data_IF_569318009013
#
_entry.id   IF_569318009013
#
_cell.length_a   1.000
_cell.length_b   1.000
_cell.length_c   1.000
_cell.angle_alpha   90.00
_cell.angle_beta   90.00
_cell.angle_gamma   90.00
#
_symmetry.space_group_name_H-M   'P 1'
#
loop_
_entity.id
_entity.type
_entity.pdbx_description
1 polymer ?
#
# COMPACT_ATOMS: atom_id res chain seq x y z
N UNK A 1 -18.23 -2.12 -12.87
CA UNK A 1 -17.90 -3.10 -11.75
C UNK A 1 -16.89 -4.70 -12.64
N UNK A 2 -16.11 -4.61 -11.83
CA UNK A 2 -14.70 -5.88 -11.63
C UNK A 2 -15.27 -6.94 -10.61
N UNK A 3 -15.89 -8.03 -11.38
CA UNK A 3 -16.13 -8.86 -10.40
C UNK A 3 -16.14 -11.00 -10.55
N UNK A 4 -15.70 -11.16 -9.49
CA UNK A 4 -14.89 -13.13 -10.49
C UNK A 4 -14.06 -13.29 -9.31
N UNK A 5 -13.70 -14.62 -9.82
CA UNK A 5 -12.48 -15.16 -8.46
C UNK A 5 -11.86 -16.01 -9.62
N UNK A 6 -11.71 -16.00 -10.93
CA UNK A 6 -10.94 -16.64 -11.84
C UNK A 6 -9.95 -15.30 -12.37
N UNK A 7 -8.54 -15.88 -11.36
CA UNK A 7 -7.39 -14.53 -11.75
C UNK A 7 -7.42 -13.91 -13.64
N UNK A 8 -7.30 -14.94 -14.50
CA UNK A 8 -7.34 -14.36 -15.46
C UNK A 8 -8.66 -13.92 -16.61
N UNK A 9 -9.54 -14.24 -16.00
CA UNK A 9 -10.88 -13.59 -16.41
C UNK A 9 -11.10 -11.83 -15.99
N UNK A 10 -10.74 -11.94 -14.23
CA UNK A 10 -10.32 -11.11 -13.50
C UNK A 10 -9.34 -10.00 -13.74
N UNK A 11 -8.33 -10.16 -14.81
CA UNK A 11 -6.96 -9.33 -15.51
C UNK A 11 -7.78 -9.11 -16.31
N UNK A 12 -8.46 -9.59 -17.27
CA UNK A 12 -8.68 -9.05 -18.52
C UNK A 12 -10.32 -8.46 -18.06
N UNK A 13 -11.00 -8.66 -17.39
CA UNK A 13 -12.17 -7.41 -17.33
C UNK A 13 -11.39 -6.20 -16.48
N UNK A 14 -10.31 -5.97 -15.34
CA UNK A 14 -9.63 -5.36 -14.77
C UNK A 14 -8.84 -4.17 -15.98
N UNK A 15 -8.08 -4.83 -17.26
CA UNK A 15 -7.90 -4.25 -18.10
C UNK A 15 -8.62 -3.84 -18.98
N UNK A 16 -9.66 -3.53 -19.58
CA UNK A 16 -10.82 -3.80 -20.09
C UNK A 16 -11.30 -2.57 -19.48
N UNK A 17 -11.68 -2.33 -18.06
CA UNK A 17 -12.24 -1.29 -17.12
C UNK A 17 -11.34 -0.02 -16.95
N UNK A 18 -10.10 -0.43 -16.79
CA UNK A 18 -9.06 0.64 -16.90
C UNK A 18 -8.68 1.61 -17.74
N UNK A 19 -8.70 0.66 -19.30
CA UNK A 19 -8.96 1.38 -20.85
C UNK A 19 -10.01 1.86 -21.07
N UNK A 20 -11.51 1.85 -20.36
CA UNK A 20 -12.49 2.61 -20.09
C UNK A 20 -12.66 3.67 -19.64
N UNK A 21 -11.73 3.88 -18.35
CA UNK A 21 -11.91 4.63 -17.46
C UNK A 21 -11.10 6.13 -18.18
N UNK A 22 -9.54 5.23 -18.31
CA UNK A 22 -8.76 6.19 -19.13
C UNK A 22 -9.49 7.29 -20.24
N UNK A 23 -10.34 6.30 -21.20
CA UNK A 23 -11.11 7.33 -22.14
C UNK A 23 -12.01 7.92 -21.64
N UNK A 24 -12.62 7.24 -20.64
CA UNK A 24 -13.42 8.31 -20.08
C UNK A 24 -13.69 9.62 -19.19
N UNK A 25 -12.27 9.76 -18.79
CA UNK A 25 -11.41 10.60 -18.18
C UNK A 25 -10.94 11.79 -19.33
N UNK A 26 -10.39 11.24 -20.61
CA UNK A 26 -10.05 12.15 -21.41
C UNK A 26 -11.12 12.44 -22.17
N UNK A 27 -11.90 11.90 -22.12
CA UNK A 27 -13.36 12.54 -23.03
C UNK A 27 -13.60 13.66 -21.76
N UNK A 28 -14.13 13.79 -20.67
CA UNK A 28 -14.32 14.42 -19.80
C UNK A 28 -13.17 16.14 -19.90
N UNK A 29 -11.87 15.74 -19.64
CA UNK A 29 -10.94 16.77 -19.43
C UNK A 29 -11.41 17.25 -21.10
N UNK A 30 -11.51 16.68 -21.99
CA UNK A 30 -11.32 17.52 -23.14
C UNK A 30 -12.92 18.26 -23.74
N UNK A 31 -13.51 17.55 -23.22
CA UNK A 31 -14.96 18.33 -22.68
C UNK A 31 -15.02 19.58 -22.44
N UNK A 32 -14.44 19.49 -21.06
CA UNK A 32 -14.11 20.76 -20.03
C UNK A 32 -13.20 21.69 -20.77
N UNK A 33 -12.23 21.91 -21.25
CA UNK A 33 -11.18 22.05 -22.31
C UNK A 33 -12.05 23.19 -23.62
N UNK A 34 -12.77 22.55 -24.09
CA UNK A 34 -12.80 22.66 -25.28
C UNK A 34 -14.52 23.57 -25.41
N UNK A 35 -15.35 23.22 -24.14
CA UNK A 35 -16.44 24.18 -24.08
C UNK A 35 -16.57 25.41 -22.95
N UNK A 36 -15.00 25.38 -21.50
CA UNK A 36 -15.17 25.88 -20.80
C UNK A 36 -16.25 25.66 -19.55
N UNK A 37 -16.58 24.39 -20.18
CA UNK A 37 -17.63 23.74 -18.73
C UNK A 37 -17.01 23.27 -17.81
N UNK A 38 -17.36 24.12 -16.23
CA UNK A 38 -15.96 23.49 -15.15
C UNK A 38 -17.55 22.82 -14.06
N UNK A 39 -18.81 21.97 -14.56
CA UNK A 39 -19.64 21.53 -13.87
C UNK A 39 -18.73 20.57 -13.57
N UNK A 40 -18.77 19.98 -12.18
CA UNK A 40 -18.56 18.59 -11.97
C UNK A 40 -18.77 17.68 -12.48
N UNK A 41 -18.11 16.99 -13.07
CA UNK A 41 -18.35 15.47 -13.78
C UNK A 41 -18.72 14.53 -13.07
N UNK A 42 -19.23 13.20 -13.43
CA UNK A 42 -18.97 11.90 -13.00
C UNK A 42 -18.11 11.56 -13.66
N UNK A 43 -17.40 11.50 -12.63
CA UNK A 43 -15.96 10.85 -12.33
C UNK A 43 -16.11 8.88 -12.77
N UNK A 44 -15.49 8.29 -13.50
CA UNK A 44 -14.74 6.71 -13.52
C UNK A 44 -14.97 6.22 -12.23
N UNK A 45 -15.23 5.15 -11.77
CA UNK A 45 -15.06 4.81 -10.07
C UNK A 45 -15.05 3.11 -10.57
N UNK A 46 -14.00 2.50 -10.93
CA UNK A 46 -13.92 0.88 -10.63
C UNK A 46 -14.14 0.50 -9.27
N UNK A 47 -15.39 -0.74 -9.32
CA UNK A 47 -15.30 -1.43 -8.13
C UNK A 47 -14.92 -3.18 -8.46
N UNK A 48 -13.70 -3.03 -7.85
CA UNK A 48 -13.54 -4.88 -7.46
C UNK A 48 -14.11 -5.44 -6.56
N UNK A 49 -14.83 -6.60 -7.02
CA UNK A 49 -15.64 -7.61 -5.77
C UNK A 49 -14.65 -8.94 -6.61
N UNK A 50 -13.98 -9.23 -5.37
CA UNK A 50 -13.71 -10.63 -5.26
C UNK A 50 -13.88 -11.06 -3.50
N UNK A 51 -13.81 -12.93 -3.66
CA UNK A 51 -13.64 -13.34 -2.56
C UNK A 51 -12.54 -12.30 -1.17
N UNK A 52 -13.02 -12.39 -0.10
CA UNK A 52 -11.34 -12.11 0.91
C UNK A 52 -10.38 -12.93 0.81
N UNK A 53 -9.76 -12.44 0.77
CA UNK A 53 -8.13 -13.25 0.74
C UNK A 53 -8.06 -14.05 -0.74
N UNK A 54 -8.48 -13.75 -1.47
CA UNK A 54 -8.67 -14.11 -3.00
C UNK A 54 -7.33 -13.94 -3.03
N UNK A 55 -7.00 -15.34 -3.93
CA UNK A 55 -5.53 -15.94 -4.37
C UNK A 55 -4.51 -16.74 -3.18
N UNK A 56 -5.46 -16.62 -2.22
CA UNK A 56 -4.84 -17.12 -0.70
C UNK A 56 -4.96 -18.71 -0.89
N UNK A 57 -4.56 -19.19 0.54
CA UNK A 57 -5.23 -20.78 0.85
C UNK A 57 -6.70 -20.86 0.93
N UNK A 58 -7.01 -21.72 0.51
CA UNK A 58 -8.51 -21.68 0.45
C UNK A 58 -8.85 -22.17 1.74
N UNK A 59 -8.05 -23.13 2.45
CA UNK A 59 -7.99 -23.82 3.88
C UNK A 59 -6.89 -23.69 4.43
N UNK A 60 -6.91 -24.06 5.41
CA UNK A 60 -5.59 -23.83 7.07
C UNK A 60 -6.11 -24.73 8.00
N UNK A 61 -5.86 -25.55 8.62
CA UNK A 61 -6.37 -26.41 9.79
C UNK A 61 -7.52 -26.79 9.41
N UNK A 62 -7.99 -27.23 8.28
CA UNK A 62 -9.13 -27.90 7.78
C UNK A 62 -10.30 -27.09 7.95
N UNK A 63 -10.36 -26.14 8.03
CA UNK A 63 -10.90 -24.36 8.02
C UNK A 63 -10.88 -23.94 7.00
N UNK A 64 -12.26 -23.25 6.16
CA UNK A 64 -12.20 -22.53 5.35
C UNK A 64 -11.22 -21.01 5.66
N UNK A 65 -10.68 -20.59 4.65
CA UNK A 65 -10.14 -19.44 5.23
C UNK A 65 -10.21 -18.48 4.04
N UNK A 66 -10.52 -18.14 2.76
CA UNK A 66 -10.65 -17.51 1.48
C UNK A 66 -12.33 -17.95 1.33
N UNK A 67 -12.99 -16.12 1.28
CA UNK A 67 -14.48 -15.76 1.95
C UNK A 67 -14.36 -15.80 3.10
N UNK A 68 -13.47 -15.67 3.88
CA UNK A 68 -14.34 -15.93 5.44
C UNK A 68 -12.88 -14.65 6.43
N UNK A 69 -13.35 -14.30 7.42
CA UNK A 69 -12.81 -13.37 8.40
C UNK A 69 -11.40 -13.60 8.56
N UNK A 70 -11.09 -15.41 8.70
CA UNK A 70 -10.03 -15.82 8.62
C UNK A 70 -8.93 -15.17 8.14
N UNK A 71 -9.39 -15.11 6.44
CA UNK A 71 -8.39 -14.44 5.59
C UNK A 71 -7.84 -13.12 5.66
N UNK A 72 -8.42 -12.42 6.71
CA UNK A 72 -7.99 -10.76 6.82
C UNK A 72 -7.03 -10.76 8.07
N UNK A 73 -6.77 -11.79 8.64
CA UNK A 73 -5.32 -12.41 9.63
C UNK A 73 -4.24 -12.75 8.85
N UNK A 74 -3.39 -13.21 9.55
CA UNK A 74 -1.94 -14.28 9.62
C UNK A 74 -2.35 -15.26 8.77
N UNK A 75 -2.83 -15.42 7.54
CA UNK A 75 -3.29 -16.55 7.11
C UNK A 75 -3.05 -17.60 7.86
N UNK A 76 -1.72 -17.65 7.77
CA UNK A 76 -0.55 -18.95 7.93
C UNK A 76 0.56 -18.62 8.89
N UNK A 77 0.06 -18.77 9.97
CA UNK A 77 0.78 -18.12 11.38
C UNK A 77 2.15 -18.89 11.54
N UNK A 78 4.13 -18.83 11.35
CA UNK A 78 4.97 -19.25 11.56
C UNK A 78 5.24 -18.53 13.26
N UNK A 79 4.98 -19.98 13.87
CA UNK A 79 5.77 -19.76 15.39
C UNK A 79 6.49 -20.92 15.53
N UNK A 80 6.84 -20.95 16.71
CA UNK A 80 7.76 -22.19 17.38
C UNK A 80 6.31 -23.39 17.78
N UNK A 81 7.08 -24.73 17.71
CA UNK A 81 5.71 -25.48 18.13
C UNK A 81 4.90 -25.93 17.23
N UNK A 82 4.73 -25.10 15.71
CA UNK A 82 4.15 -25.45 14.41
C UNK A 82 4.07 -26.05 13.61
N UNK A 83 5.35 -27.04 13.61
CA UNK A 83 5.90 -28.02 12.60
C UNK A 83 4.92 -28.01 11.11
N UNK A 84 5.18 -27.57 10.06
CA UNK A 84 4.72 -27.54 8.65
C UNK A 84 4.88 -26.43 8.25
N UNK A 85 4.34 -25.33 8.82
CA UNK A 85 3.83 -24.02 8.79
C UNK A 85 5.11 -23.25 7.25
N UNK A 86 6.13 -23.46 7.64
CA UNK A 86 7.28 -22.88 6.96
C UNK A 86 7.36 -23.42 5.51
N UNK A 87 7.00 -24.82 5.51
CA UNK A 87 6.42 -25.69 4.12
C UNK A 87 4.86 -25.11 3.24
N UNK A 88 3.98 -25.08 4.25
CA UNK A 88 2.64 -24.86 3.95
C UNK A 88 2.81 -22.98 3.36
N UNK A 89 3.46 -22.69 4.19
CA UNK A 89 3.70 -20.87 3.50
C UNK A 89 4.63 -20.98 2.46
N UNK A 90 5.50 -21.95 2.37
CA UNK A 90 6.19 -21.66 1.38
C UNK A 90 5.61 -22.17 0.00
N UNK A 91 4.75 -22.82 0.09
CA UNK A 91 3.78 -23.96 -0.98
C UNK A 91 2.88 -22.53 -1.92
N UNK A 92 2.29 -22.18 -0.58
CA UNK A 92 1.50 -20.81 -1.35
C UNK A 92 2.21 -20.11 -1.96
N UNK A 93 3.31 -19.44 -1.29
CA UNK A 93 4.39 -18.26 -2.10
C UNK A 93 4.74 -18.71 -3.39
N UNK A 94 4.82 -20.05 -3.10
CA UNK A 94 5.14 -20.48 -4.60
C UNK A 94 4.47 -20.66 -5.62
N UNK A 95 3.18 -20.94 -5.48
CA UNK A 95 2.14 -20.71 -6.45
C UNK A 95 1.83 -19.56 -7.30
N UNK A 96 2.82 -18.61 -6.76
CA UNK A 96 2.95 -17.46 -7.60
C UNK A 96 3.84 -16.95 -8.25
N UNK A 97 4.28 -18.17 -8.40
CA UNK A 97 5.80 -18.48 -9.85
C UNK A 97 6.52 -17.18 -9.40
N UNK A 98 7.14 -16.80 -8.28
CA UNK A 98 7.96 -15.80 -8.33
C UNK A 98 9.28 -16.20 -9.05
N UNK A 99 9.84 -17.03 -9.44
CA UNK A 99 11.10 -17.79 -10.59
C UNK A 99 10.86 -17.41 -11.98
N UNK A 100 9.36 -16.60 -12.62
CA UNK A 100 8.77 -16.06 -13.19
C UNK A 100 8.99 -14.61 -14.09
N UNK A 101 9.15 -14.28 -12.60
CA UNK A 101 9.50 -12.51 -12.39
C UNK A 101 10.65 -12.25 -11.70
N UNK A 102 11.72 -12.50 -11.22
CA UNK A 102 12.38 -12.33 -10.52
C UNK A 102 13.55 -13.21 -10.82
N UNK A 103 14.77 -12.98 -11.19
CA UNK A 103 15.97 -13.68 -11.36
C UNK A 103 16.74 -14.35 -9.84
N UNK A 104 17.55 -14.93 -10.02
CA UNK A 104 18.25 -15.43 -8.97
C UNK A 104 18.82 -14.96 -7.69
N UNK A 105 19.06 -13.36 -8.15
CA UNK A 105 19.22 -12.02 -6.92
C UNK A 105 18.28 -11.73 -6.91
N UNK A 106 16.52 -12.08 -6.97
CA UNK A 106 15.56 -11.77 -6.36
C UNK A 106 15.28 -9.96 -7.32
N UNK A 107 16.12 -9.96 -8.42
CA UNK A 107 16.06 -9.03 -9.45
C UNK A 107 14.86 -9.30 -10.21
N UNK A 108 13.63 -8.20 -10.42
CA UNK A 108 12.65 -8.08 -11.65
C UNK A 108 13.41 -8.46 -12.82
N UNK A 109 12.78 -9.41 -13.74
CA UNK A 109 13.55 -9.72 -15.05
C UNK A 109 13.20 -8.33 -15.94
N UNK A 110 13.82 -8.01 -16.82
CA UNK A 110 14.43 -6.89 -17.72
C UNK A 110 13.01 -6.66 -18.41
N UNK A 111 12.18 -7.43 -19.17
CA UNK A 111 10.62 -7.50 -19.84
C UNK A 111 9.33 -6.39 -18.81
N UNK A 112 9.77 -7.40 -17.12
CA UNK A 112 8.81 -6.75 -16.42
C UNK A 112 9.59 -4.83 -16.15
N UNK A 113 10.96 -4.86 -15.94
CA UNK A 113 11.46 -3.62 -15.47
C UNK A 113 10.97 -2.70 -16.59
N UNK A 114 10.97 -2.94 -17.63
CA UNK A 114 10.81 -1.88 -19.08
C UNK A 114 9.31 -1.86 -19.03
N UNK A 115 8.64 -2.15 -18.22
CA UNK A 115 7.36 -0.94 -18.19
C UNK A 115 6.97 -0.54 -16.99
N UNK A 116 8.09 -0.13 -16.22
CA UNK A 116 7.83 0.93 -15.10
C UNK A 116 8.19 2.46 -15.76
N UNK A 117 6.87 3.24 -15.54
CA UNK A 117 7.23 4.56 -15.80
C UNK A 117 8.50 5.00 -15.42
N UNK A 118 8.80 5.72 -16.17
CA UNK A 118 10.06 6.68 -16.29
C UNK A 118 10.01 8.42 -16.04
N UNK A 119 10.81 8.95 -15.46
CA UNK A 119 11.29 10.65 -15.34
C UNK A 119 9.77 10.84 -14.34
N UNK A 120 8.91 11.48 -14.94
CA UNK A 120 7.91 12.13 -14.25
C UNK A 120 6.51 11.70 -14.54
N UNK A 121 6.45 10.47 -14.92
CA UNK A 121 5.36 9.36 -15.21
C UNK A 121 5.63 8.49 -13.86
N UNK A 122 6.69 8.31 -13.37
CA UNK A 122 6.62 7.86 -11.96
C UNK A 122 5.84 8.66 -10.70
N UNK A 123 4.51 7.95 -9.57
CA UNK A 123 3.88 8.64 -9.10
C UNK A 123 4.95 9.39 -7.69
N UNK A 124 6.35 9.22 -7.39
CA UNK A 124 7.15 10.16 -6.92
C UNK A 124 7.85 10.90 -7.81
N UNK A 125 7.83 11.12 -9.05
CA UNK A 125 8.58 12.27 -9.25
C UNK A 125 7.82 13.20 -10.14
N UNK A 126 6.51 12.85 -10.18
CA UNK A 126 5.18 13.86 -11.43
C UNK A 126 5.12 14.86 -10.20
N UNK A 127 5.56 16.33 -10.45
CA UNK A 127 5.29 16.93 -10.33
C UNK A 127 3.60 17.52 -9.40
N UNK A 128 2.99 17.53 -10.12
CA UNK A 128 1.49 17.37 -9.56
C UNK A 128 0.91 16.48 -8.32
N UNK A 129 1.50 15.02 -8.05
CA UNK A 129 1.62 14.15 -7.30
C UNK A 129 2.16 14.78 -6.00
N UNK A 130 3.50 15.50 -6.11
CA UNK A 130 4.23 15.91 -4.91
C UNK A 130 4.23 17.17 -4.42
N UNK A 131 3.03 17.27 -4.64
CA UNK A 131 2.15 18.76 -4.04
C UNK A 131 3.46 20.10 -5.48
N UNK A 132 3.41 19.91 -6.45
CA UNK A 132 3.64 20.41 -7.61
C UNK A 132 4.70 21.30 -7.31
N UNK A 133 4.29 22.39 -7.41
CA UNK A 133 4.86 23.58 -7.34
C UNK A 133 5.46 24.61 -6.12
N UNK A 134 4.26 23.90 -5.29
CA UNK A 134 4.29 24.60 -3.82
C UNK A 134 4.82 24.00 -2.64
N UNK A 135 6.05 22.38 -3.68
CA UNK A 135 6.93 21.96 -2.45
C UNK A 135 8.01 22.99 -1.62
N UNK A 136 7.53 22.51 -0.41
CA UNK A 136 8.64 22.95 0.84
C UNK A 136 9.35 22.16 1.32
N UNK A 137 10.61 22.32 1.77
CA UNK A 137 11.49 21.85 2.53
C UNK A 137 10.93 21.26 3.71
N UNK A 138 10.56 19.89 4.10
CA UNK A 138 10.08 19.21 5.27
C UNK A 138 10.68 19.64 6.77
N UNK A 139 10.63 20.33 7.93
CA UNK A 139 11.29 20.38 8.83
C UNK A 139 11.22 19.27 9.77
N UNK A 140 12.27 18.11 9.75
CA UNK A 140 12.34 17.09 10.44
C UNK A 140 13.28 17.48 11.98
N UNK A 141 12.65 16.89 13.27
CA UNK A 141 13.78 16.72 14.12
C UNK A 141 14.83 16.08 13.87
N UNK A 142 15.77 15.82 15.03
CA UNK A 142 17.00 14.68 14.70
C UNK A 142 16.40 13.39 15.60
N UNK A 143 16.21 12.93 14.61
CA UNK A 143 16.08 11.25 14.39
C UNK A 143 16.68 10.49 15.76
N UNK A 144 17.90 11.13 15.86
CA UNK A 144 19.09 10.73 17.48
C UNK A 144 18.32 10.90 18.66
N UNK A 145 17.18 12.06 18.91
CA UNK A 145 16.51 12.19 20.00
C UNK A 145 15.23 11.37 20.59
N UNK A 146 15.08 10.59 19.39
CA UNK A 146 14.11 9.31 19.62
C UNK A 146 14.76 8.15 19.68
N UNK A 147 16.15 8.01 20.19
CA UNK A 147 16.40 6.99 20.37
C UNK A 147 16.56 6.35 21.33
N UNK A 148 16.72 5.05 21.96
CA UNK A 148 16.07 3.94 22.84
C UNK A 148 17.32 3.32 23.47
N UNK A 149 17.72 3.89 24.67
CA UNK A 149 18.83 3.62 24.89
C UNK A 149 18.88 2.10 25.80
N UNK A 150 19.70 1.22 25.05
CA UNK A 150 19.90 -0.30 25.91
C UNK A 150 21.12 -0.13 25.91
N UNK A 151 20.94 -0.57 27.69
CA UNK A 151 22.55 -0.23 28.26
C UNK A 151 23.02 -1.63 27.95
N UNK A 152 21.87 -2.91 27.61
CA UNK A 152 22.60 -4.41 27.55
C UNK A 152 21.58 -5.19 26.71
N UNK A 153 21.77 -6.25 25.96
CA UNK A 153 20.68 -6.70 24.75
C UNK A 153 20.02 -7.27 26.32
N UNK A 154 18.47 -7.24 26.19
CA UNK A 154 17.30 -7.67 26.63
C UNK A 154 16.95 -6.97 27.45
N UNK A 155 17.67 -5.77 27.98
CA UNK A 155 17.53 -4.81 29.08
C UNK A 155 16.24 -3.75 28.87
N UNK A 156 15.80 -3.94 27.50
CA UNK A 156 14.47 -2.73 27.52
C UNK A 156 13.66 -3.34 26.03
N UNK A 157 12.24 -3.44 26.70
CA UNK A 157 11.50 -3.73 26.01
C UNK A 157 10.95 -2.56 24.91
N UNK A 158 10.94 -1.65 24.08
CA UNK A 158 10.61 -1.14 22.99
C UNK A 158 9.97 -1.10 21.72
N UNK A 159 8.71 -0.74 21.77
CA UNK A 159 8.24 -0.66 20.45
C UNK A 159 8.64 0.17 18.96
N UNK A 160 8.95 0.12 17.99
CA UNK A 160 9.06 0.77 16.95
C UNK A 160 8.19 1.91 16.64
N UNK A 161 7.01 1.59 16.36
CA UNK A 161 6.11 2.25 15.93
C UNK A 161 5.32 3.22 16.92
N UNK A 162 5.84 2.99 18.08
CA UNK A 162 5.56 3.97 19.52
C UNK A 162 6.58 5.30 18.99
N UNK A 163 8.20 4.68 19.19
CA UNK A 163 8.90 5.68 18.76
C UNK A 163 8.72 6.62 17.41
N UNK A 164 8.11 6.40 16.33
CA UNK A 164 7.88 6.65 15.22
C UNK A 164 6.48 7.56 14.79
N UNK A 165 5.73 7.14 16.05
CA UNK A 165 4.46 7.83 16.22
C UNK A 165 4.98 9.28 17.02
N UNK A 166 5.66 9.22 18.12
CA UNK A 166 6.16 10.53 18.91
C UNK A 166 7.22 11.44 17.77
N UNK A 167 7.77 10.65 16.62
CA UNK A 167 9.12 11.68 15.64
C UNK A 167 7.88 12.06 14.46
N UNK A 168 6.26 11.30 14.38
CA UNK A 168 5.68 11.79 13.10
C UNK A 168 5.06 13.32 14.17
N UNK A 169 4.05 12.96 15.11
CA UNK A 169 4.25 14.02 15.94
C UNK A 169 4.76 15.23 15.46
N UNK A 170 5.80 14.94 16.19
CA UNK A 170 7.11 16.63 16.54
C UNK A 170 6.84 17.14 14.84
N UNK A 171 7.75 15.94 13.93
CA UNK A 171 7.77 16.02 12.34
C UNK A 171 5.79 17.33 11.88
N UNK A 172 4.62 16.57 12.45
CA UNK A 172 3.69 17.56 12.46
C UNK A 172 3.32 19.08 12.33
N UNK A 173 3.82 19.03 14.10
CA UNK A 173 4.44 20.39 14.84
C UNK A 173 4.88 21.09 14.36
N UNK A 174 6.53 20.68 13.91
CA UNK A 174 7.56 21.53 13.14
C UNK A 174 7.44 22.33 12.03
N UNK A 175 5.74 21.42 11.22
CA UNK A 175 5.28 21.87 10.12
C UNK A 175 4.34 22.51 9.84
N UNK A 176 3.56 22.81 11.22
CA UNK A 176 1.92 22.96 11.27
C UNK A 176 1.87 24.30 10.61
N UNK A 177 2.49 25.34 10.62
CA UNK A 177 2.23 26.79 9.88
C UNK A 177 2.86 26.45 8.08
N UNK A 178 3.71 25.72 7.96
CA UNK A 178 4.02 25.68 6.43
C UNK A 178 2.59 24.38 5.85
N UNK A 179 1.66 23.57 6.24
CA UNK A 179 0.94 22.95 6.45
C UNK A 179 1.82 22.10 4.87
N UNK A 180 2.68 21.82 4.95
CA UNK A 180 3.36 20.24 3.82
C UNK A 180 3.12 19.11 3.97
N UNK A 181 2.51 18.75 5.41
CA UNK A 181 3.10 17.39 6.14
C UNK A 181 1.78 16.86 6.47
N UNK A 182 1.27 16.41 6.21
CA UNK A 182 0.25 15.42 6.83
C UNK A 182 0.13 14.34 6.98
N UNK A 183 -0.49 13.31 7.80
CA UNK A 183 -1.21 11.95 8.00
C UNK A 183 -2.36 11.04 7.70
N UNK A 184 -1.97 10.36 7.35
CA UNK A 184 -3.56 9.67 6.81
C UNK A 184 -3.42 8.60 7.02
N UNK A 185 -4.99 8.21 7.96
CA UNK A 185 -5.07 6.84 8.12
C UNK A 185 -6.56 6.19 8.00
N UNK A 186 -7.33 5.46 7.44
CA UNK A 186 -8.14 5.12 7.06
C UNK A 186 -8.96 4.66 8.64
N UNK A 187 -8.25 4.08 9.11
CA UNK A 187 -8.49 3.48 10.66
C UNK A 187 -7.22 2.65 11.27
N UNK A 188 -7.36 2.61 12.59
CA UNK A 188 -6.40 1.56 13.27
C UNK A 188 -5.26 2.51 13.70
N UNK A 189 -5.47 3.68 13.75
CA UNK A 189 -3.93 4.97 13.83
C UNK A 189 -3.56 4.41 15.48
N UNK A 190 -4.18 3.80 16.10
CA UNK A 190 -4.05 4.00 17.40
C UNK A 190 -3.70 1.99 17.63
N UNK A 191 -4.06 1.44 17.15
CA UNK A 191 -3.60 -0.33 17.15
C UNK A 191 -2.14 -0.09 16.72
N UNK A 192 -2.15 0.93 15.98
CA UNK A 192 -0.81 0.67 15.12
C UNK A 192 0.55 1.93 15.57
N UNK A 193 -0.10 1.94 16.97
CA UNK A 193 1.01 2.79 17.63
C UNK A 193 1.05 4.11 17.43
N UNK A 194 0.47 4.59 16.38
CA UNK A 194 0.56 6.34 16.01
C UNK A 194 -0.28 6.97 17.23
N UNK A 195 -0.60 6.65 18.45
CA UNK A 195 -1.54 7.84 19.17
C UNK A 195 -1.08 8.42 19.15
N UNK A 196 0.21 9.31 19.46
CA UNK A 196 1.11 10.48 19.48
C UNK A 196 0.52 11.65 18.73
N UNK A 197 0.71 11.05 17.31
CA UNK A 197 -0.10 12.00 16.45
C UNK A 197 -1.56 12.79 16.67
N UNK A 198 -1.85 12.34 17.57
CA UNK A 198 -3.49 13.37 17.90
C UNK A 198 -3.10 14.16 18.86
N UNK A 199 -2.12 14.33 19.44
CA UNK A 199 -1.94 15.47 20.04
C UNK A 199 -1.26 16.99 19.85
N UNK A 200 -1.71 16.88 18.33
CA UNK A 200 -0.97 17.87 17.34
C UNK A 200 -2.05 18.29 16.54
#
# INVERSE_FOLDING_TARGET
>A
FVEGDDPMVMHQKMAAALDWAVREIQRIQEYARSTGDVTRPRWPMIVLRSPKGWTGPKEVDGKPLEGCWRAHQVPIAVHDGAPGRVQELEQWLKSYRPEELFDENGTLIPELQALAPKGNRRMGANPHANGGLLLRDLRTPDFRDYAVDVPQPGAVEAQDMTVMGTYVRDVMELNMESRNFRVFGPDETASNRLSPVFEV
#
